data_IF_415150050926
#
_entry.id   IF_415150050926
#
_cell.length_a   1.000
_cell.length_b   1.000
_cell.length_c   1.000
_cell.angle_alpha   90.00
_cell.angle_beta   90.00
_cell.angle_gamma   90.00
#
_symmetry.space_group_name_H-M   'P 1'
#
loop_
_entity.id
_entity.type
_entity.pdbx_description
1 polymer ?
#
# COMPACT_ATOMS: atom_id res chain seq x y z
N UNK A 1 -3.12 -16.74 -6.79
CA UNK A 1 -3.04 -16.32 -7.79
C UNK A 1 -2.32 -15.48 -8.24
N UNK A 2 -1.94 -15.80 -9.99
CA UNK A 2 -0.71 -15.42 -10.62
C UNK A 2 -1.04 -13.85 -10.88
N UNK A 3 -0.08 -12.78 -10.39
CA UNK A 3 -0.59 -11.72 -10.82
C UNK A 3 -0.36 -11.50 -12.57
N UNK A 4 -1.00 -10.64 -13.38
CA UNK A 4 -0.80 -10.84 -14.75
C UNK A 4 0.63 -9.54 -15.58
N UNK A 5 0.70 -9.81 -16.47
CA UNK A 5 1.88 -9.44 -16.75
C UNK A 5 1.42 -7.72 -17.09
N UNK A 6 0.64 -7.41 -16.91
CA UNK A 6 0.01 -6.51 -17.03
C UNK A 6 0.14 -5.85 -15.35
N UNK A 7 0.31 -6.40 -14.72
CA UNK A 7 0.38 -6.13 -13.38
C UNK A 7 2.03 -5.77 -12.80
N UNK A 8 2.71 -6.84 -13.63
CA UNK A 8 4.40 -6.22 -13.31
C UNK A 8 4.88 -4.95 -14.19
N UNK A 9 3.99 -4.93 -15.52
CA UNK A 9 4.06 -3.95 -15.59
C UNK A 9 3.48 -2.06 -15.45
N UNK A 10 2.93 -2.35 -14.73
CA UNK A 10 2.33 -0.94 -13.66
C UNK A 10 3.11 -0.74 -12.58
N UNK A 11 4.37 -2.16 -11.39
CA UNK A 11 4.87 -2.45 -10.65
C UNK A 11 5.96 -1.21 -11.33
N UNK A 12 7.09 -2.02 -12.30
CA UNK A 12 7.97 -1.27 -13.37
C UNK A 12 7.30 -0.30 -13.64
N UNK A 13 6.71 0.48 -14.24
CA UNK A 13 6.25 1.73 -14.63
C UNK A 13 6.08 2.52 -13.28
N UNK A 14 5.21 2.14 -12.34
CA UNK A 14 5.45 3.12 -11.09
C UNK A 14 6.76 3.44 -10.35
N UNK A 15 7.59 3.06 -10.55
CA UNK A 15 9.01 3.06 -10.26
C UNK A 15 9.76 3.63 -11.28
N UNK A 16 9.90 3.47 -12.50
CA UNK A 16 10.72 3.60 -13.55
C UNK A 16 11.92 5.22 -13.54
N UNK A 17 11.42 6.07 -12.81
CA UNK A 17 11.30 7.01 -13.01
C UNK A 17 12.51 7.48 -11.42
N UNK A 18 12.63 6.21 -10.85
CA UNK A 18 13.53 6.94 -9.39
C UNK A 18 14.96 6.61 -9.54
N UNK A 19 15.56 7.46 -9.96
CA UNK A 19 16.74 7.09 -10.01
C UNK A 19 17.84 6.25 -8.53
N UNK A 20 16.83 6.50 -7.29
CA UNK A 20 17.27 6.34 -6.20
C UNK A 20 17.01 4.91 -5.54
N UNK A 21 16.37 4.08 -6.09
CA UNK A 21 15.82 2.82 -5.59
C UNK A 21 16.02 1.86 -6.77
N UNK A 22 17.55 0.92 -6.37
CA UNK A 22 18.21 0.15 -6.87
C UNK A 22 17.47 -1.20 -7.66
N UNK A 23 18.04 -1.19 -9.06
CA UNK A 23 17.15 -2.02 -9.28
C UNK A 23 16.25 -3.76 -9.20
N UNK A 24 17.45 -4.46 -7.55
CA UNK A 24 17.41 -4.98 -6.63
C UNK A 24 16.22 -4.86 -5.97
N UNK A 25 16.06 -3.99 -5.28
CA UNK A 25 14.90 -2.90 -4.92
C UNK A 25 13.54 -3.53 -5.82
N UNK A 26 13.63 -3.67 -6.57
CA UNK A 26 11.90 -3.43 -7.18
C UNK A 26 12.12 -5.35 -7.38
N UNK A 27 13.18 -5.44 -8.22
CA UNK A 27 12.95 -7.38 -8.16
C UNK A 27 12.32 -8.28 -6.81
N UNK A 28 13.09 -7.79 -6.23
CA UNK A 28 12.63 -8.01 -4.36
C UNK A 28 11.24 -7.84 -3.63
N UNK A 29 11.23 -6.71 -4.48
CA UNK A 29 9.70 -6.19 -4.04
C UNK A 29 8.36 -6.71 -4.76
N UNK A 30 8.44 -7.16 -6.64
CA UNK A 30 8.16 -7.74 -7.30
C UNK A 30 7.84 -9.35 -6.81
N UNK A 31 9.08 -9.72 -6.41
CA UNK A 31 8.95 -11.15 -5.59
C UNK A 31 7.57 -11.03 -4.53
N UNK A 32 7.93 -10.34 -3.39
CA UNK A 32 7.34 -9.64 -2.23
C UNK A 32 5.57 -10.06 -3.05
N UNK A 33 4.85 -9.12 -3.91
CA UNK A 33 3.92 -8.69 -4.28
C UNK A 33 3.52 -10.10 -5.02
N UNK A 34 4.07 -10.79 -5.99
CA UNK A 34 3.73 -12.18 -6.59
C UNK A 34 3.65 -13.00 -5.37
N UNK A 35 4.00 -13.31 -4.22
CA UNK A 35 3.97 -14.26 -3.39
C UNK A 35 4.45 -13.80 -2.00
N UNK A 36 3.43 -12.93 -1.24
CA UNK A 36 3.20 -12.49 -0.32
C UNK A 36 3.74 -13.48 1.23
N UNK A 37 3.73 -14.83 0.68
CA UNK A 37 3.23 -15.67 1.53
C UNK A 37 4.85 -16.50 2.04
N UNK A 38 5.82 -15.67 0.31
CA UNK A 38 6.92 -15.96 0.33
C UNK A 38 8.05 -14.87 0.65
N UNK A 39 7.36 -13.83 1.40
CA UNK A 39 8.36 -12.26 1.40
C UNK A 39 9.08 -12.59 2.86
N UNK A 40 10.18 -12.39 1.98
CA UNK A 40 11.04 -11.93 3.54
C UNK A 40 11.82 -11.04 3.15
N UNK A 41 11.58 -10.28 4.88
CA UNK A 41 11.89 -8.90 5.22
C UNK A 41 13.56 -8.74 4.94
N UNK A 42 14.35 -9.77 5.21
CA UNK A 42 15.83 -9.96 5.01
C UNK A 42 16.30 -10.48 3.61
N UNK A 43 15.70 -10.15 2.77
CA UNK A 43 15.92 -9.81 1.13
C UNK A 43 15.78 -8.57 1.06
N UNK A 44 15.63 -7.48 2.00
CA UNK A 44 15.68 -5.73 2.09
C UNK A 44 16.41 -5.51 2.38
N UNK A 45 17.00 -6.46 3.83
CA UNK A 45 17.97 -5.86 4.41
C UNK A 45 19.62 -5.15 4.43
N UNK A 46 19.81 -5.26 2.92
CA UNK A 46 20.61 -4.80 2.16
C UNK A 46 20.44 -3.15 1.58
N UNK A 47 19.45 -2.63 1.74
CA UNK A 47 18.95 -1.58 1.12
C UNK A 47 18.74 -0.37 2.59
N UNK A 48 19.26 0.78 2.13
CA UNK A 48 19.17 1.93 3.27
C UNK A 48 17.87 2.68 3.57
N UNK A 49 18.18 3.15 4.79
CA UNK A 49 16.57 3.90 5.40
C UNK A 49 15.88 5.02 4.63
N UNK A 50 17.09 5.56 3.34
CA UNK A 50 16.45 6.18 2.21
C UNK A 50 16.16 5.80 1.39
N UNK A 51 16.29 4.38 0.80
CA UNK A 51 15.62 3.86 -0.25
C UNK A 51 14.11 3.68 0.10
N UNK A 52 14.38 2.90 1.40
CA UNK A 52 12.70 2.22 2.03
C UNK A 52 12.19 3.10 2.11
N UNK A 53 12.18 4.48 2.80
CA UNK A 53 11.16 5.58 3.00
C UNK A 53 10.51 6.50 1.21
N UNK A 54 11.49 6.49 0.73
CA UNK A 54 11.12 6.93 -1.15
C UNK A 54 10.45 5.13 -1.49
N UNK A 55 10.35 4.36 -1.23
CA UNK A 55 9.83 3.10 -1.75
C UNK A 55 8.27 3.58 -1.54
N UNK A 56 8.42 3.84 0.26
CA UNK A 56 6.87 4.24 0.63
C UNK A 56 5.99 5.09 0.35
N UNK A 57 6.86 6.33 0.03
CA UNK A 57 6.61 7.78 -0.02
C UNK A 57 5.61 7.61 -1.60
N UNK A 58 6.46 6.64 -2.45
CA UNK A 58 6.02 6.48 -3.84
C UNK A 58 4.90 5.48 -3.76
N UNK A 59 4.85 4.92 -2.88
CA UNK A 59 3.91 3.49 -2.80
C UNK A 59 2.19 4.17 -2.24
N UNK A 60 2.46 5.33 -1.43
CA UNK A 60 1.47 6.44 -0.77
C UNK A 60 1.00 7.02 -2.16
N UNK A 61 1.93 7.40 -3.20
CA UNK A 61 1.02 8.63 -3.95
C UNK A 61 0.16 7.51 -5.04
N UNK A 62 0.95 6.65 -5.50
CA UNK A 62 0.25 5.69 -6.75
C UNK A 62 -0.78 5.07 -6.26
N UNK A 63 -0.80 5.16 -4.47
CA UNK A 63 -2.73 4.44 -3.95
C UNK A 63 -3.45 5.71 -4.37
N UNK A 64 -3.17 6.79 -3.51
CA UNK A 64 -4.01 7.81 -3.88
C UNK A 64 -4.53 8.35 -5.34
N UNK A 65 -3.20 8.96 -6.04
CA UNK A 65 -3.19 9.70 -7.25
C UNK A 65 -3.60 8.77 -8.57
N UNK A 66 -3.30 7.41 -8.49
CA UNK A 66 -3.74 6.42 -9.73
C UNK A 66 -4.17 4.99 -9.70
N UNK A 67 -4.17 4.87 -8.28
CA UNK A 67 -5.21 3.36 -8.14
C UNK A 67 -6.16 3.75 -7.51
N UNK A 68 -6.58 4.35 -6.82
CA UNK A 68 -8.01 4.83 -6.38
C UNK A 68 -8.99 5.67 -7.60
N UNK A 69 -8.41 6.73 -8.12
CA UNK A 69 -8.92 6.82 -9.59
C UNK A 69 -9.15 5.84 -10.46
N UNK A 70 -8.51 4.93 -10.54
CA UNK A 70 -8.93 3.64 -11.25
C UNK A 70 -10.12 2.95 -10.50
N UNK A 71 -10.17 2.59 -9.43
CA UNK A 71 -11.70 1.77 -8.82
C UNK A 71 -12.73 2.43 -8.88
N UNK A 72 -12.43 3.86 -8.57
CA UNK A 72 -13.67 4.61 -8.63
C UNK A 72 -14.28 5.13 -10.58
N UNK A 73 -13.09 4.81 -11.33
CA UNK A 73 -13.81 4.57 -12.59
C UNK A 73 -14.87 3.27 -12.69
N UNK A 74 -14.25 1.69 -12.52
CA UNK A 74 -14.40 0.58 -12.20
C UNK A 74 -15.72 0.43 -11.65
N UNK A 75 -15.72 1.08 -10.45
CA UNK A 75 -17.47 1.31 -9.90
C UNK A 75 -18.02 2.07 -10.62
N UNK A 76 -17.93 2.76 -11.58
CA UNK A 76 -18.71 3.73 -12.20
C UNK A 76 -19.38 2.59 -13.71
N UNK A 77 -18.32 2.03 -14.35
CA UNK A 77 -18.98 0.87 -14.85
C UNK A 77 -19.38 -0.19 -14.28
N UNK A 78 -19.13 -0.44 -13.37
CA UNK A 78 -20.24 -1.65 -12.63
C UNK A 78 -21.61 -0.98 -12.26
N UNK A 79 -21.49 0.32 -11.98
CA UNK A 79 -23.03 0.91 -12.05
C UNK A 79 -23.60 1.25 -13.26
N UNK A 80 -22.84 1.69 -14.38
CA UNK A 80 -23.20 1.79 -15.66
C UNK A 80 -24.24 0.24 -16.34
N UNK A 81 -23.48 -0.36 -16.06
CA UNK A 81 -23.81 -2.18 -16.45
C UNK A 81 -25.12 -2.55 -15.52
N UNK A 82 -25.04 -2.64 -14.53
CA UNK A 82 -25.90 -3.40 -13.13
C UNK A 82 -27.30 -2.04 -12.78
N UNK A 83 -27.10 -1.14 -12.90
CA UNK A 83 -27.50 0.35 -12.78
C UNK A 83 -27.21 0.74 -11.05
N UNK A 84 -27.47 1.65 -10.45
CA UNK A 84 -28.00 2.06 -9.51
C UNK A 84 -29.02 1.33 -8.40
N UNK A 85 -28.29 0.80 -7.75
CA UNK A 85 -29.32 -0.82 -6.83
C UNK A 85 -28.10 -0.60 -5.79
N UNK A 86 -28.46 -1.48 -4.62
CA UNK A 86 -28.33 -1.60 -3.29
C UNK A 86 -27.17 -2.40 -3.30
N UNK A 87 -26.73 -3.22 -4.15
CA UNK A 87 -25.38 -3.65 -4.37
C UNK A 87 -24.39 -2.54 -4.78
N UNK A 88 -24.88 -1.68 -6.33
CA UNK A 88 -23.56 -1.15 -6.45
C UNK A 88 -23.34 0.27 -5.42
N UNK A 89 -24.11 0.73 -4.71
CA UNK A 89 -24.46 1.59 -3.73
C UNK A 89 -23.31 1.39 -2.53
N UNK A 90 -23.37 0.23 -2.71
CA UNK A 90 -22.62 -0.93 -1.20
C UNK A 90 -21.48 -0.88 -1.25
N UNK A 91 -21.07 -1.15 -3.05
CA UNK A 91 -19.40 -0.85 -3.57
C UNK A 91 -19.31 0.49 -3.42
N UNK A 92 -19.70 1.87 -3.69
CA UNK A 92 -19.09 2.47 -4.16
C UNK A 92 -19.00 3.25 -2.63
N UNK A 93 -19.92 2.92 -1.41
CA UNK A 93 -20.10 3.84 -0.23
C UNK A 93 -18.67 2.84 0.29
N UNK A 94 -18.27 1.39 0.40
CA UNK A 94 -16.93 1.03 0.59
C UNK A 94 -16.29 1.60 0.09
N UNK A 95 -15.97 1.53 -1.30
CA UNK A 95 -14.69 2.49 -1.92
C UNK A 95 -14.38 3.86 -1.31
N UNK A 96 -15.60 4.54 -1.34
CA UNK A 96 -15.31 5.63 -0.52
C UNK A 96 -15.00 6.00 1.17
N UNK A 97 -15.53 5.28 2.13
CA UNK A 97 -14.86 4.91 3.35
C UNK A 97 -13.63 4.29 3.36
N UNK A 98 -13.34 3.38 2.88
CA UNK A 98 -11.68 2.97 2.84
C UNK A 98 -11.16 4.27 2.11
N UNK A 99 -10.94 4.91 0.90
CA UNK A 99 -10.45 5.83 0.42
C UNK A 99 -10.07 7.19 1.49
N UNK A 100 -10.72 7.29 2.57
CA UNK A 100 -11.04 7.99 3.37
C UNK A 100 -9.83 7.70 4.79
N UNK A 101 -10.10 6.54 4.84
CA UNK A 101 -9.17 5.68 5.88
C UNK A 101 -8.18 5.56 5.99
N UNK A 102 -7.80 4.68 4.41
CA UNK A 102 -6.38 5.19 4.16
C UNK A 102 -5.49 6.36 3.66
N UNK A 103 -6.14 7.60 2.89
CA UNK A 103 -5.99 8.86 3.05
C UNK A 103 -5.45 9.29 4.62
N UNK A 104 -6.40 8.76 5.62
CA UNK A 104 -6.26 9.51 6.92
C UNK A 104 -4.88 9.02 7.47
N UNK A 105 -4.57 7.51 7.33
CA UNK A 105 -3.58 6.96 7.88
C UNK A 105 -2.11 7.03 6.77
N UNK A 106 -2.44 7.13 5.87
CA UNK A 106 -1.03 7.49 4.94
C UNK A 106 -0.70 9.09 5.86
N UNK A 107 -1.51 10.13 5.86
CA UNK A 107 -1.53 11.36 6.40
C UNK A 107 -0.85 11.31 7.56
N UNK A 108 -0.90 10.48 8.61
CA UNK A 108 -0.94 10.25 9.85
C UNK A 108 1.00 10.08 9.78
N UNK A 109 1.17 8.68 9.09
CA UNK A 109 2.58 8.54 8.64
C UNK A 109 3.54 9.47 7.89
N UNK A 110 3.03 10.29 7.47
CA UNK A 110 3.63 11.43 6.77
C UNK A 110 4.02 12.20 7.48
N UNK A 111 2.80 12.76 8.07
CA UNK A 111 3.05 13.95 9.28
C UNK A 111 4.41 13.90 10.07
N UNK A 112 4.35 12.19 10.47
CA UNK A 112 4.99 11.71 11.91
C UNK A 112 6.37 11.06 11.76
N UNK A 113 5.73 10.08 10.93
CA UNK A 113 6.99 8.75 10.83
C UNK A 113 7.77 9.48 9.82
N UNK A 114 7.35 9.71 8.82
CA UNK A 114 8.69 9.76 7.49
C UNK A 114 8.78 11.72 7.84
N UNK A 115 8.27 12.09 8.18
CA UNK A 115 8.82 13.85 8.60
C UNK A 115 10.09 13.59 9.73
N UNK A 116 9.63 12.47 10.95
CA UNK A 116 10.67 12.10 12.07
C UNK A 116 12.02 11.65 11.13
N UNK A 117 11.95 10.60 9.86
CA UNK A 117 12.78 9.71 9.60
C UNK A 117 13.41 10.93 8.44
N UNK A 118 13.20 12.10 7.77
CA UNK A 118 13.41 12.68 7.04
C UNK A 118 14.41 13.66 7.81
N UNK A 119 14.28 13.79 8.92
CA UNK A 119 15.12 14.58 10.01
C UNK A 119 16.08 13.99 10.68
N UNK A 120 15.91 12.64 10.78
CA UNK A 120 17.17 11.89 11.12
C UNK A 120 17.84 11.66 10.00
N UNK A 121 17.67 11.63 9.29
CA UNK A 121 18.70 11.10 7.59
C UNK A 121 19.43 12.64 7.55
N UNK A 122 18.66 13.79 7.98
CA UNK A 122 19.27 15.16 8.00
C UNK A 122 19.98 15.02 9.10
N UNK A 123 19.90 14.83 10.06
CA UNK A 123 20.56 14.95 11.61
C UNK A 123 20.14 16.25 12.40
N UNK A 124 18.83 16.52 11.77
CA UNK A 124 17.97 17.77 12.01
C UNK A 124 16.81 17.41 13.17
N UNK A 125 16.58 15.83 13.44
CA UNK A 125 15.81 15.17 14.61
C UNK A 125 16.04 15.82 15.70
N UNK A 126 14.95 16.30 16.89
CA UNK A 126 14.74 16.59 18.75
C UNK A 126 14.66 14.78 19.27
N UNK A 127 15.27 14.90 20.35
CA UNK A 127 14.89 13.77 21.12
C UNK A 127 13.88 13.75 21.81
N UNK A 128 12.90 14.59 21.80
CA UNK A 128 11.23 14.21 21.89
C UNK A 128 10.41 14.01 20.66
N UNK A 129 10.98 14.16 19.50
CA UNK A 129 10.40 12.96 18.65
C UNK A 129 10.68 12.15 18.44
N UNK A 130 12.24 11.55 18.25
CA UNK A 130 12.81 9.91 18.53
C UNK A 130 11.95 9.58 19.71
N UNK A 131 11.64 10.07 21.18
CA UNK A 131 10.99 9.52 21.91
C UNK A 131 9.62 9.30 21.92
N UNK A 132 8.42 10.03 21.16
CA UNK A 132 7.74 9.86 20.53
C UNK A 132 7.33 9.16 19.57
N UNK A 133 8.27 8.61 18.71
CA UNK A 133 8.19 7.73 17.46
C UNK A 133 8.08 6.57 17.82
N UNK A 134 9.52 6.35 18.59
CA UNK A 134 9.91 4.91 18.66
C UNK A 134 9.43 4.03 20.03
N UNK A 135 8.94 5.25 21.00
CA UNK A 135 7.99 4.38 22.09
C UNK A 135 6.31 4.85 22.38
N UNK A 136 6.04 5.28 21.35
CA UNK A 136 4.35 5.42 21.26
C UNK A 136 3.64 5.39 19.96
N UNK A 137 4.47 6.13 18.64
CA UNK A 137 4.04 6.00 17.71
C UNK A 137 3.98 4.57 16.81
N UNK A 138 5.65 3.90 16.69
CA UNK A 138 5.46 2.55 16.38
C UNK A 138 4.43 1.58 17.16
N UNK A 139 4.48 1.67 18.59
CA UNK A 139 3.82 0.70 19.20
C UNK A 139 2.41 0.72 19.04
N UNK A 140 1.76 2.12 18.38
CA UNK A 140 0.30 2.55 18.84
C UNK A 140 -0.36 2.61 17.42
N UNK A 141 0.69 2.57 15.94
CA UNK A 141 0.21 2.22 14.94
C UNK A 141 -0.12 0.80 14.41
N UNK A 142 -1.10 0.94 13.47
CA UNK A 142 -1.76 -0.37 12.76
C UNK A 142 -1.59 -0.08 11.42
N UNK A 143 -1.25 -0.85 10.93
CA UNK A 143 -2.19 -1.27 9.28
C UNK A 143 -2.96 -2.16 9.06
N UNK A 144 -3.73 -1.64 9.93
CA UNK A 144 -5.73 -2.73 9.79
C UNK A 144 -6.27 -2.34 8.10
N UNK A 145 -5.71 -0.90 7.77
CA UNK A 145 -6.02 -0.67 6.24
C UNK A 145 -6.33 -1.58 5.13
N UNK A 146 -5.46 -2.73 5.05
CA UNK A 146 -4.96 -3.61 3.81
C UNK A 146 -6.34 -4.86 3.97
N UNK A 147 -6.75 -5.48 4.64
CA UNK A 147 -7.30 -6.74 5.25
C UNK A 147 -8.82 -6.47 4.36
N UNK A 148 -9.42 -5.15 4.02
CA UNK A 148 -10.61 -5.34 4.05
C UNK A 148 -11.09 -5.07 2.37
N UNK A 149 -10.23 -5.28 1.23
CA UNK A 149 -10.78 -5.39 -0.38
C UNK A 149 -11.03 -6.45 -0.50
N UNK A 150 -10.13 -7.33 0.06
CA UNK A 150 -10.85 -9.07 -0.45
C UNK A 150 -12.37 -9.20 0.57
N UNK A 151 -13.17 -8.41 1.70
CA UNK A 151 -14.20 -8.57 2.12
C UNK A 151 -15.35 -8.13 1.26
N UNK A 152 -14.96 -7.28 0.81
CA UNK A 152 -15.76 -6.36 -0.07
C UNK A 152 -16.19 -7.17 -1.14
N UNK A 153 -15.32 -7.89 -2.18
CA UNK A 153 -15.46 -8.74 -3.08
C UNK A 153 -16.54 -9.87 -2.31
N UNK A 154 -15.90 -10.79 -1.78
CA UNK A 154 -17.31 -11.32 -0.51
C UNK A 154 -18.57 -11.04 -0.67
N UNK A 155 -18.94 -9.38 -0.40
CA UNK A 155 -19.94 -9.39 -0.04
C UNK A 155 -20.77 -9.00 -0.87
N UNK A 156 -20.32 -8.63 -2.04
CA UNK A 156 -20.85 -8.69 -3.34
C UNK A 156 -21.36 -9.62 -3.99
N UNK A 157 -20.42 -10.38 -4.12
CA UNK A 157 -20.31 -12.04 -4.82
C UNK A 157 -21.41 -12.58 -3.48
N UNK A 158 -21.80 -12.71 -2.30
CA UNK A 158 -23.11 -12.92 -1.90
C UNK A 158 -23.86 -12.55 -1.67
N UNK A 159 -24.24 -11.22 -2.40
CA UNK A 159 -25.54 -10.00 -2.76
C UNK A 159 -26.20 -10.69 -4.12
N UNK A 160 -25.08 -11.13 -5.18
CA UNK A 160 -25.43 -11.51 -6.56
C UNK A 160 -24.43 -11.68 -7.22
N UNK A 161 -23.88 -13.38 -7.13
CA UNK A 161 -23.41 -14.39 -7.46
C UNK A 161 -23.13 -14.41 -9.17
N UNK A 162 -24.15 -13.85 -10.02
CA UNK A 162 -24.05 -13.20 -11.26
C UNK A 162 -22.56 -12.19 -11.53
N UNK A 163 -22.54 -11.46 -11.05
CA UNK A 163 -21.39 -10.44 -11.13
C UNK A 163 -20.04 -10.20 -11.54
N UNK A 164 -19.62 -12.17 -11.39
CA UNK A 164 -18.55 -12.51 -11.76
C UNK A 164 -18.48 -13.05 -13.11
N UNK A 165 -19.66 -12.78 -13.85
CA UNK A 165 -19.60 -13.32 -15.10
C UNK A 165 -19.51 -11.80 -15.94
N UNK A 166 -19.37 -11.26 -15.65
CA UNK A 166 -19.28 -9.46 -16.15
C UNK A 166 -18.18 -9.40 -16.03
N UNK A 167 -17.44 -8.39 -17.25
CA UNK A 167 -16.29 -8.14 -17.34
C UNK A 167 -15.77 -6.78 -16.85
N UNK A 168 -16.85 -5.89 -16.18
CA UNK A 168 -16.44 -4.96 -15.68
C UNK A 168 -16.09 -5.12 -14.30
N UNK A 169 -16.89 -5.96 -13.73
CA UNK A 169 -16.34 -6.47 -12.30
C UNK A 169 -15.44 -7.79 -11.84
N UNK A 170 -15.27 -8.29 -12.93
CA UNK A 170 -14.18 -9.02 -13.17
C UNK A 170 -12.85 -7.98 -12.82
N UNK A 171 -12.62 -7.20 -13.76
CA UNK A 171 -11.63 -6.22 -13.81
C UNK A 171 -11.55 -5.72 -12.62
N UNK A 172 -12.90 -4.97 -11.88
CA UNK A 172 -12.49 -4.68 -10.47
C UNK A 172 -11.94 -5.24 -9.60
N UNK A 173 -12.70 -6.40 -9.07
CA UNK A 173 -12.07 -7.70 -8.39
C UNK A 173 -10.49 -7.89 -8.58
N UNK A 174 -10.16 -7.92 -9.99
CA UNK A 174 -8.69 -8.29 -10.19
C UNK A 174 -8.05 -6.79 -9.49
N UNK A 175 -8.49 -5.90 -10.06
CA UNK A 175 -7.74 -4.14 -9.58
C UNK A 175 -7.86 -4.41 -8.13
N UNK A 176 -8.87 -5.09 -7.23
CA UNK A 176 -9.06 -4.85 -5.58
C UNK A 176 -7.77 -5.70 -5.56
N UNK A 177 -7.38 -6.81 -5.68
CA UNK A 177 -6.59 -7.78 -5.40
C UNK A 177 -5.43 -7.38 -5.64
N UNK A 178 -5.26 -6.93 -6.53
CA UNK A 178 -3.86 -6.19 -6.71
C UNK A 178 -3.21 -5.69 -5.95
N UNK A 179 -4.26 -4.73 -5.75
CA UNK A 179 -4.35 -3.61 -4.81
C UNK A 179 -3.86 -4.04 -2.94
N UNK A 180 -4.74 -4.94 -3.20
CA UNK A 180 -5.04 -5.66 -1.55
C UNK A 180 -3.66 -6.24 -1.61
N UNK A 181 -2.79 -7.22 -2.05
CA UNK A 181 -1.59 -7.33 -2.33
C UNK A 181 -0.28 -6.95 -1.93
N UNK A 182 -0.52 -5.29 -2.61
CA UNK A 182 0.89 -4.20 -2.51
C UNK A 182 0.42 -3.64 -1.37
N UNK A 183 -0.61 -3.35 -0.71
CA UNK A 183 -0.63 -3.09 0.46
C UNK A 183 -0.11 -3.68 2.37
N UNK A 184 -0.65 -4.95 1.55
CA UNK A 184 0.13 -6.67 2.61
C UNK A 184 1.89 -6.20 2.38
N UNK A 185 2.08 -6.08 1.31
CA UNK A 185 3.94 -6.13 1.35
C UNK A 185 4.33 -4.50 1.57
N UNK A 186 3.91 -3.43 1.36
CA UNK A 186 3.56 -1.92 1.63
C UNK A 186 3.71 -2.20 3.58
N UNK A 187 2.66 -2.91 4.55
CA UNK A 187 2.57 -2.75 5.68
C UNK A 187 3.50 -3.38 6.45
N UNK A 188 4.26 -4.24 5.67
CA UNK A 188 5.29 -5.52 6.14
C UNK A 188 6.30 -4.49 6.18
N UNK A 189 7.06 -3.48 5.02
CA UNK A 189 7.97 -3.12 4.44
C UNK A 189 7.89 -2.05 6.10
N UNK A 190 6.67 -1.64 5.71
CA UNK A 190 6.26 -0.22 7.25
C UNK A 190 6.89 -1.04 8.57
N UNK A 191 5.86 -1.84 8.74
CA UNK A 191 6.08 -2.54 10.30
C UNK A 191 7.04 -2.72 11.00
N UNK A 192 7.90 -3.74 9.68
CA UNK A 192 9.09 -4.66 10.15
C UNK A 192 10.28 -4.02 9.88
N UNK A 193 10.38 -3.51 8.32
CA UNK A 193 11.98 -3.05 7.39
C UNK A 193 11.85 -1.83 7.83
N UNK A 194 10.91 -0.74 7.66
CA UNK A 194 11.35 0.58 8.02
C UNK A 194 11.73 0.67 9.92
N UNK A 195 10.90 0.57 10.76
CA UNK A 195 11.33 0.33 12.15
C UNK A 195 12.87 -0.11 12.63
N UNK A 196 13.11 -1.27 12.18
CA UNK A 196 14.35 -2.07 11.59
C UNK A 196 15.65 -0.92 11.34
N UNK A 197 15.54 -0.64 9.94
CA UNK A 197 16.28 0.56 9.95
C UNK A 197 16.33 1.78 10.66
N UNK A 198 15.21 2.50 11.07
CA UNK A 198 15.12 3.24 12.03
C UNK A 198 16.33 3.34 13.55
N UNK A 199 15.73 1.80 13.83
CA UNK A 199 17.02 1.26 14.74
C UNK A 199 18.30 1.05 14.61
N UNK A 200 18.31 0.96 13.77
CA UNK A 200 20.02 0.70 13.01
C UNK A 200 20.43 1.78 12.47
N UNK A 201 19.85 2.32 11.59
CA UNK A 201 20.87 4.01 11.63
C UNK A 201 21.03 4.99 12.73
N UNK A 202 20.00 4.81 14.04
CA UNK A 202 20.01 5.42 15.33
C UNK A 202 21.34 5.06 16.09
N UNK A 203 21.89 3.73 15.89
CA UNK A 203 22.89 2.73 17.19
C UNK A 203 23.90 3.04 15.92
N UNK A 204 23.90 3.35 14.35
CA UNK A 204 25.50 3.63 13.80
C UNK A 204 26.01 4.88 14.01
N UNK A 205 24.66 5.93 14.07
CA UNK A 205 25.28 7.18 14.30
C UNK A 205 25.56 7.39 15.81
N UNK A 206 25.42 7.04 16.83
CA UNK A 206 25.27 7.06 17.93
C UNK A 206 25.80 6.62 18.87
#
# INVERSE_FOLDING_TARGET
MYLSEDYKNIVKLRFKSLDRLSPEFFEELYAGIINPENFDIKSFEQFSLEEVLEYLKKSHSEYLNVWFPQIESLVKEVQKEFGINDTTLTLKSFVVNYYNELTTHINFEEKVLYNFVEKLLQGTYVEKEKVFVLNHFLETHNHDVSDELSVIQKVLINKDPTLTNHQSTVALFEKLNIIENDLTIHGLVEDELLIEKIHQYIADQF
#
